data_IF_342062803853
#
_entry.id   IF_342062803853
#
_cell.length_a   1.000
_cell.length_b   1.000
_cell.length_c   1.000
_cell.angle_alpha   90.00
_cell.angle_beta   90.00
_cell.angle_gamma   90.00
#
_symmetry.space_group_name_H-M   'P 1'
#
loop_
_entity.id
_entity.type
_entity.pdbx_description
1 polymer ?
#
# COMPACT_ATOMS: atom_id res chain seq x y z
N UNK A 1 -18.90 -5.14 -12.79
CA UNK A 1 -18.83 -4.31 -11.84
C UNK A 1 -19.82 -2.85 -12.28
N UNK A 2 -20.69 -2.70 -11.97
CA UNK A 2 -21.78 -1.90 -12.17
C UNK A 2 -21.35 -0.74 -11.59
N UNK A 3 -21.71 0.60 -12.09
CA UNK A 3 -21.67 1.84 -11.38
C UNK A 3 -22.59 2.00 -9.73
N UNK A 4 -23.46 0.90 -9.47
CA UNK A 4 -23.89 1.05 -8.19
C UNK A 4 -23.16 0.03 -7.22
N UNK A 5 -21.94 -0.48 -7.77
CA UNK A 5 -20.45 -1.13 -6.62
C UNK A 5 -19.82 -0.37 -6.31
N UNK A 6 -19.70 1.04 -6.75
CA UNK A 6 -18.65 2.27 -6.32
C UNK A 6 -19.70 3.02 -5.39
N UNK A 7 -19.21 3.13 -4.14
CA UNK A 7 -19.26 3.64 -2.94
C UNK A 7 -19.52 5.19 -3.04
N UNK A 8 -20.08 6.04 -2.11
CA UNK A 8 -20.20 7.10 -2.20
C UNK A 8 -18.65 7.75 -1.47
N UNK A 9 -18.67 8.74 -1.59
CA UNK A 9 -17.45 9.61 -0.55
C UNK A 9 -18.20 9.73 0.82
N UNK A 10 -19.12 9.76 1.02
CA UNK A 10 -19.23 10.05 2.49
C UNK A 10 -19.49 8.18 2.87
N UNK A 11 -19.89 7.51 2.71
CA UNK A 11 -19.92 6.02 2.71
C UNK A 11 -18.54 5.27 2.75
N UNK A 12 -17.63 5.93 2.08
CA UNK A 12 -16.21 5.67 1.75
C UNK A 12 -15.15 6.40 3.09
N UNK A 13 -15.62 7.52 3.35
CA UNK A 13 -14.76 7.73 4.62
C UNK A 13 -15.53 7.22 5.79
N UNK A 14 -16.61 6.79 5.76
CA UNK A 14 -17.44 5.86 7.06
C UNK A 14 -16.48 5.15 7.13
N UNK A 15 -16.46 3.77 5.91
CA UNK A 15 -15.66 2.39 6.20
C UNK A 15 -14.52 2.64 6.73
N UNK A 16 -13.38 3.96 5.84
CA UNK A 16 -12.06 4.03 5.78
C UNK A 16 -12.30 4.34 7.72
N UNK A 17 -12.58 5.37 7.97
CA UNK A 17 -12.72 5.58 9.53
C UNK A 17 -13.02 4.49 10.49
N UNK A 18 -13.97 3.08 9.73
CA UNK A 18 -13.86 1.84 10.87
C UNK A 18 -13.11 0.90 10.78
N UNK A 19 -12.59 1.29 9.70
CA UNK A 19 -10.64 0.34 9.54
C UNK A 19 -9.80 1.03 10.27
N UNK A 20 -9.87 2.25 10.63
CA UNK A 20 -8.74 3.18 11.40
C UNK A 20 -8.88 2.78 12.76
N UNK A 21 -10.08 2.98 13.34
CA UNK A 21 -10.12 2.93 14.62
C UNK A 21 -10.05 0.85 14.75
N UNK A 22 -10.17 0.46 14.00
CA UNK A 22 -9.93 -0.99 14.12
C UNK A 22 -8.35 -1.61 13.90
N UNK A 23 -7.87 -0.79 13.21
CA UNK A 23 -6.34 -0.93 13.06
C UNK A 23 -5.51 -0.76 14.37
N UNK A 24 -5.84 0.69 14.96
CA UNK A 24 -5.81 1.44 15.72
C UNK A 24 -5.99 0.79 17.33
N UNK A 25 -6.64 -0.79 17.45
CA UNK A 25 -6.70 -0.77 18.94
C UNK A 25 -6.04 -2.92 18.69
N UNK A 26 -5.34 -3.07 17.15
CA UNK A 26 -4.36 -3.95 16.78
C UNK A 26 -3.10 -4.39 18.31
N UNK A 27 -2.95 -5.70 18.52
CA UNK A 27 -1.79 -5.40 19.22
C UNK A 27 -0.55 -5.22 18.50
N UNK A 28 0.67 -5.21 19.25
CA UNK A 28 1.94 -4.55 18.49
C UNK A 28 2.25 -5.96 18.24
N UNK A 29 2.54 -7.11 18.77
CA UNK A 29 3.13 -8.35 18.13
C UNK A 29 2.42 -8.49 16.85
N UNK A 30 0.86 -8.43 16.63
CA UNK A 30 -0.03 -8.69 15.36
C UNK A 30 0.40 -7.52 14.25
N UNK A 31 0.52 -6.34 14.81
CA UNK A 31 1.27 -5.15 14.00
C UNK A 31 2.80 -5.51 13.28
N UNK A 32 3.73 -5.76 14.18
CA UNK A 32 4.87 -6.18 13.65
C UNK A 32 4.94 -7.22 12.92
N UNK A 33 4.68 -8.46 12.97
CA UNK A 33 4.56 -8.94 11.84
C UNK A 33 3.71 -9.13 10.76
N UNK A 34 3.19 -8.71 10.76
CA UNK A 34 1.94 -7.76 9.71
C UNK A 34 2.81 -6.58 8.73
N UNK A 35 3.71 -6.03 9.44
CA UNK A 35 4.23 -4.53 8.81
C UNK A 35 5.50 -5.30 8.06
N UNK A 36 6.40 -6.31 9.19
CA UNK A 36 7.72 -7.16 8.38
C UNK A 36 7.29 -7.78 7.41
N UNK A 37 5.77 -8.44 7.33
CA UNK A 37 5.62 -9.48 6.19
C UNK A 37 5.15 -8.40 4.70
N UNK A 38 4.44 -7.04 5.10
CA UNK A 38 4.06 -5.97 4.04
C UNK A 38 5.58 -5.83 3.75
N UNK A 39 6.59 -5.41 3.86
CA UNK A 39 7.79 -4.93 3.56
C UNK A 39 8.53 -5.70 2.88
N UNK A 40 8.75 -7.41 2.88
CA UNK A 40 9.18 -8.80 2.61
C UNK A 40 7.65 -8.33 1.24
N UNK A 41 6.67 -8.21 1.12
CA UNK A 41 6.37 -8.69 -0.06
C UNK A 41 6.87 -7.31 -1.26
N UNK A 42 6.33 -6.44 -0.51
CA UNK A 42 6.91 -5.29 -1.13
C UNK A 42 8.30 -5.16 -1.94
N UNK A 43 9.27 -5.59 -1.17
CA UNK A 43 10.90 -5.94 -1.84
C UNK A 43 11.21 -6.76 -2.34
N UNK A 44 9.95 -7.47 -3.09
CA UNK A 44 9.88 -8.63 -3.65
C UNK A 44 9.40 -8.00 -5.13
N UNK A 45 8.67 -7.03 -5.23
CA UNK A 45 7.68 -6.49 -6.13
C UNK A 45 8.80 -4.87 -6.45
N UNK A 46 9.70 -4.55 -5.45
CA UNK A 46 11.18 -3.83 -5.82
C UNK A 46 12.02 -4.39 -6.41
N UNK A 47 12.16 -5.43 -5.95
CA UNK A 47 13.25 -6.47 -7.12
C UNK A 47 13.16 -6.97 -8.23
N UNK A 48 11.63 -7.15 -8.10
CA UNK A 48 10.99 -7.23 -9.61
C UNK A 48 11.23 -6.29 -10.56
N UNK A 49 11.00 -5.25 -10.48
CA UNK A 49 11.03 -3.72 -10.75
C UNK A 49 12.54 -3.44 -11.27
N UNK A 50 13.25 -3.98 -10.27
CA UNK A 50 14.74 -3.65 -10.35
C UNK A 50 15.74 -4.75 -11.52
N UNK A 51 14.92 -5.94 -11.66
CA UNK A 51 15.70 -6.89 -12.78
C UNK A 51 14.84 -6.34 -13.79
N UNK A 52 13.61 -5.87 -13.71
CA UNK A 52 12.91 -5.59 -15.40
C UNK A 52 13.78 -4.39 -15.83
N UNK A 53 13.96 -3.67 -14.91
CA UNK A 53 15.10 -2.11 -15.07
C UNK A 53 16.09 -2.15 -14.99
N UNK A 54 17.20 -3.31 -14.30
CA UNK A 54 18.24 -2.98 -14.47
C UNK A 54 18.38 -3.94 -15.40
N UNK A 55 18.52 -5.40 -15.21
CA UNK A 55 18.64 -6.38 -15.73
C UNK A 55 18.68 -6.43 -17.16
N UNK A 56 17.69 -5.50 -18.12
CA UNK A 56 17.58 -5.62 -19.63
C UNK A 56 18.09 -4.03 -20.39
N UNK A 57 19.39 -4.36 -20.49
CA UNK A 57 20.45 -3.25 -20.97
C UNK A 57 20.19 -3.14 -22.34
N UNK A 58 19.62 -4.24 -23.11
CA UNK A 58 19.33 -4.19 -24.91
C UNK A 58 17.72 -3.44 -25.08
N UNK A 59 17.14 -3.50 -23.61
CA UNK A 59 15.95 -2.38 -23.92
C UNK A 59 15.94 -1.51 -23.94
N UNK A 60 16.96 -0.20 -22.91
CA UNK A 60 17.35 0.77 -23.07
C UNK A 60 18.28 1.19 -24.21
N UNK A 61 18.77 0.47 -24.39
CA UNK A 61 19.25 0.42 -26.21
C UNK A 61 18.56 0.68 -26.93
N UNK A 62 17.70 -0.28 -27.43
CA UNK A 62 16.97 -0.21 -28.30
C UNK A 62 15.61 0.60 -28.50
N UNK A 63 14.88 0.87 -27.34
CA UNK A 63 13.80 1.58 -27.23
C UNK A 63 13.96 2.95 -26.56
N UNK A 64 14.91 3.66 -26.15
CA UNK A 64 15.10 4.31 -25.41
C UNK A 64 14.90 4.78 -23.61
N UNK A 65 15.60 5.48 -22.95
CA UNK A 65 15.18 5.65 -21.47
C UNK A 65 13.72 5.92 -21.31
N UNK A 66 12.89 6.87 -22.32
CA UNK A 66 11.77 6.54 -21.54
C UNK A 66 10.48 5.74 -21.42
N UNK A 67 10.40 4.97 -22.62
CA UNK A 67 9.84 3.59 -22.68
C UNK A 67 10.59 2.28 -21.70
N UNK A 68 11.42 2.33 -21.27
CA UNK A 68 11.95 1.60 -19.90
C UNK A 68 11.67 2.23 -18.98
N UNK A 69 11.48 3.04 -18.47
CA UNK A 69 11.13 3.90 -17.42
C UNK A 69 9.58 3.16 -17.13
N UNK A 70 8.91 3.40 -18.19
CA UNK A 70 7.77 3.28 -18.52
C UNK A 70 7.14 1.98 -17.72
N UNK A 71 7.85 0.75 -19.01
CA UNK A 71 7.74 -0.75 -18.39
C UNK A 71 8.07 -0.62 -17.08
N UNK A 72 8.99 -0.39 -16.18
CA UNK A 72 9.66 -0.67 -15.33
C UNK A 72 8.20 -0.19 -14.12
N UNK A 73 8.05 0.68 -14.33
CA UNK A 73 6.62 1.51 -13.48
C UNK A 73 5.29 0.73 -13.90
N UNK A 74 5.03 0.15 -15.14
CA UNK A 74 3.78 -0.53 -14.99
C UNK A 74 3.96 -1.85 -14.25
N UNK A 75 5.33 -2.35 -13.68
CA UNK A 75 5.54 -3.51 -13.08
C UNK A 75 5.74 -3.53 -11.33
N UNK A 76 6.26 -1.93 -10.93
CA UNK A 76 5.96 -1.71 -9.76
C UNK A 76 5.36 -1.69 -8.71
N UNK A 77 3.56 -1.96 -9.54
CA UNK A 77 2.70 -1.91 -8.50
C UNK A 77 2.01 -3.38 -8.17
N UNK A 78 2.72 -4.49 -9.09
CA UNK A 78 2.73 -5.63 -8.00
C UNK A 78 3.35 -6.12 -6.71
N UNK A 79 4.12 -5.60 -6.60
CA UNK A 79 4.27 -5.39 -4.98
C UNK A 79 3.01 -5.02 -3.90
N UNK A 80 2.33 -3.82 -4.56
CA UNK A 80 1.70 -3.17 -3.59
C UNK A 80 -0.24 -4.10 -3.62
N UNK A 81 -0.48 -4.93 -5.24
CA UNK A 81 -1.34 -5.61 -5.00
C UNK A 81 -1.01 -6.47 -4.33
N UNK A 82 0.14 -7.66 -4.17
CA UNK A 82 0.06 -8.51 -3.16
C UNK A 82 0.16 -8.44 -1.21
N UNK A 83 0.47 -7.09 -0.98
CA UNK A 83 0.59 -6.34 0.13
C UNK A 83 -1.08 -6.98 0.48
N UNK A 84 -1.57 -6.06 -0.53
CA UNK A 84 -3.45 -6.23 -0.53
C UNK A 84 -4.03 -6.91 -0.14
N UNK A 85 -3.43 -8.37 -1.22
CA UNK A 85 -4.25 -9.87 -1.13
C UNK A 85 -3.83 -10.32 0.08
N UNK A 86 -2.82 -10.03 0.63
CA UNK A 86 -2.41 -11.05 1.95
C UNK A 86 -2.66 -10.36 3.01
N UNK A 87 -3.33 -8.89 2.68
CA UNK A 87 -3.97 -8.06 4.04
C UNK A 87 -3.25 -7.69 5.11
N UNK A 88 -1.59 -7.67 4.91
CA UNK A 88 -0.39 -6.98 5.03
C UNK A 88 -0.78 -5.67 5.57
N UNK A 89 -0.07 -4.96 6.89
CA UNK A 89 0.06 -3.80 7.15
C UNK A 89 0.73 -2.82 6.94
N UNK A 90 0.79 -2.38 5.73
CA UNK A 90 2.04 -1.04 5.02
C UNK A 90 1.38 -0.27 5.86
N UNK A 91 2.58 0.78 6.55
CA UNK A 91 2.90 1.89 7.18
C UNK A 91 2.17 3.08 6.18
N UNK A 92 2.48 3.01 4.90
CA UNK A 92 1.51 4.34 4.19
C UNK A 92 0.26 4.24 4.20
N UNK A 93 -0.08 2.90 4.01
CA UNK A 93 -2.12 2.72 3.99
C UNK A 93 -2.03 2.87 5.33
N UNK A 94 -1.53 2.48 6.54
CA UNK A 94 -1.99 3.06 7.55
C UNK A 94 -1.84 4.20 7.78
N UNK A 95 -1.20 5.19 7.41
CA UNK A 95 -0.71 6.42 7.98
C UNK A 95 -2.36 6.92 7.31
N UNK A 96 -2.75 6.73 5.87
CA UNK A 96 -3.57 7.23 5.35
C UNK A 96 -5.09 6.63 5.91
N UNK A 97 -5.30 5.31 6.55
CA UNK A 97 -6.43 5.46 7.58
C UNK A 97 -6.87 6.14 9.08
N UNK A 98 -5.14 5.91 9.57
CA UNK A 98 -5.19 6.36 10.99
C UNK A 98 -5.61 8.14 10.93
N UNK A 99 -5.36 8.76 9.80
CA UNK A 99 -5.27 10.35 9.95
C UNK A 99 -6.80 10.64 9.13
N UNK A 100 -7.18 9.83 8.24
CA UNK A 100 -8.54 10.35 8.03
C UNK A 100 -9.72 9.98 9.72
N UNK A 101 -8.92 8.52 10.21
CA UNK A 101 -9.89 8.53 11.30
C UNK A 101 -9.79 9.32 12.44
N UNK A 102 -8.40 10.37 12.36
CA UNK A 102 -7.75 11.13 13.32
C UNK A 102 -8.80 12.48 13.22
N UNK A 103 -8.90 12.93 11.87
CA UNK A 103 -9.58 13.71 11.46
C UNK A 103 -10.78 14.21 11.45
N UNK A 104 -11.61 12.85 11.74
CA UNK A 104 -12.98 12.31 11.72
C UNK A 104 -13.44 12.31 13.14
N UNK A 105 -12.09 12.27 14.24
CA UNK A 105 -12.31 12.59 15.47
C UNK A 105 -12.41 10.79 16.30
N UNK A 106 -12.41 10.11 15.29
CA UNK A 106 -12.64 8.74 15.72
C UNK A 106 -11.36 8.40 16.83
N UNK A 107 -10.17 8.17 16.36
CA UNK A 107 -9.04 8.23 17.02
C UNK A 107 -7.98 9.23 17.30
N UNK A 108 -7.31 8.85 18.07
CA UNK A 108 -6.37 10.12 19.05
C UNK A 108 -4.84 9.68 18.34
N UNK A 109 -4.19 11.19 18.20
CA UNK A 109 -2.65 11.21 17.98
C UNK A 109 -1.80 10.00 18.36
N UNK A 110 -1.92 10.13 19.49
CA UNK A 110 -1.19 8.36 20.15
C UNK A 110 -1.20 7.61 19.62
N UNK A 111 -2.28 7.46 19.11
CA UNK A 111 -2.33 5.69 18.78
C UNK A 111 -1.21 5.69 17.23
N UNK A 112 -1.14 7.00 16.97
CA UNK A 112 -0.30 6.73 15.92
C UNK A 112 1.32 6.35 16.07
N UNK A 113 1.45 6.54 17.25
CA UNK A 113 3.01 6.52 17.99
C UNK A 113 3.59 5.15 17.65
N UNK A 114 2.24 3.92 17.41
CA UNK A 114 2.55 2.20 17.77
C UNK A 114 2.72 1.78 16.35
N UNK A 115 2.67 2.82 15.13
CA UNK A 115 2.00 2.59 13.95
C UNK A 115 3.54 2.73 13.17
#
# INVERSE_FOLDING_TARGET
MSLRDAYNIYETIEHISAIGVRKSKQKIDHIIIKSFLAGVLLSFGGLFCLTVGGGNTLLAQNFGPGIHKTIQAAVFPIGLILVIVTGADLFTGNTMVLVISTLHKKTTWINHLIF
#
